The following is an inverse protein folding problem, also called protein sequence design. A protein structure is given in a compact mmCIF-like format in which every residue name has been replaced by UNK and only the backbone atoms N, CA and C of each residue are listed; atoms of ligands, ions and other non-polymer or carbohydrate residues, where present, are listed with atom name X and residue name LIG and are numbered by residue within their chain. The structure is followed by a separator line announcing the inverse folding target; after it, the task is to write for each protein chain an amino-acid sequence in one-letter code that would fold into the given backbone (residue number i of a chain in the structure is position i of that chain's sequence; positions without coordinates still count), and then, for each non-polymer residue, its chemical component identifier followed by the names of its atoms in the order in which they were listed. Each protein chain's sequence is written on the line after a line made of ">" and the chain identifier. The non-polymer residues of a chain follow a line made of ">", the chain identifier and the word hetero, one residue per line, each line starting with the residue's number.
data_IF_586297157190
#
_entry.id   IF_586297157190
#
_cell.length_a   1.000
_cell.length_b   1.000
_cell.length_c   1.000
_cell.angle_alpha   90.00
_cell.angle_beta   90.00
_cell.angle_gamma   90.00
#
_symmetry.space_group_name_H-M   'P 1'
#
loop_
_entity.id
_entity.type
_entity.pdbx_description
1 polymer ?
#
# COMPACT_ATOMS: atom_id res chain seq x y z
N UNK A 1 -25.00 -20.90 2.09
CA UNK A 1 -23.91 -19.74 3.23
C UNK A 1 -22.60 -18.96 2.72
N UNK A 2 -22.98 -17.71 2.12
CA UNK A 2 -22.19 -17.23 1.47
C UNK A 2 -21.98 -15.42 1.16
N UNK A 3 -22.84 -14.92 1.84
CA UNK A 3 -23.38 -13.70 2.08
C UNK A 3 -22.38 -12.48 2.85
N UNK A 4 -22.10 -13.21 4.24
CA UNK A 4 -20.99 -12.75 5.41
C UNK A 4 -19.16 -12.60 4.97
N UNK A 5 -18.90 -13.85 4.39
CA UNK A 5 -17.73 -14.05 4.15
C UNK A 5 -16.43 -13.05 3.09
N UNK A 6 -17.65 -12.66 2.03
CA UNK A 6 -16.86 -11.89 1.44
C UNK A 6 -16.70 -10.60 1.70
N UNK A 7 -17.61 -9.91 2.46
CA UNK A 7 -17.64 -8.42 3.21
C UNK A 7 -16.63 -8.70 4.17
N UNK A 8 -16.52 -9.95 4.94
CA UNK A 8 -15.18 -9.71 5.97
C UNK A 8 -14.08 -9.62 5.61
N UNK A 9 -13.84 -10.65 4.48
CA UNK A 9 -12.48 -10.96 3.63
C UNK A 9 -12.04 -9.41 3.43
N UNK A 10 -12.96 -8.37 2.05
CA UNK A 10 -12.79 -7.38 2.08
C UNK A 10 -12.35 -6.29 3.48
N UNK A 11 -12.74 -6.60 3.98
CA UNK A 11 -12.79 -5.48 5.36
C UNK A 11 -11.38 -5.82 5.75
N UNK A 12 -10.81 -7.40 6.03
CA UNK A 12 -9.63 -7.69 6.42
C UNK A 12 -8.50 -7.36 5.52
N UNK A 13 -8.88 -7.11 3.89
CA UNK A 13 -7.57 -6.75 3.11
C UNK A 13 -7.91 -5.87 3.51
N UNK A 14 -8.87 -4.93 3.23
CA UNK A 14 -8.84 -3.14 3.73
C UNK A 14 -7.90 -2.64 4.77
N UNK A 15 -8.47 -3.25 5.95
CA UNK A 15 -7.51 -3.13 7.63
C UNK A 15 -5.62 -3.60 6.80
N UNK A 16 -5.82 -4.23 6.08
CA UNK A 16 -4.46 -5.39 5.88
C UNK A 16 -3.48 -3.92 5.20
N UNK A 17 -4.30 -3.63 3.90
CA UNK A 17 -3.85 -2.24 3.00
C UNK A 17 -3.44 -0.71 4.23
N UNK A 18 -4.39 -0.81 4.62
CA UNK A 18 -4.42 0.27 5.88
C UNK A 18 -3.04 0.38 6.40
N UNK A 19 -3.05 -0.68 6.95
CA UNK A 19 -1.76 -0.99 8.23
C UNK A 19 -0.28 -1.05 7.54
N UNK A 20 0.00 -1.64 6.56
CA UNK A 20 1.01 -1.89 5.14
C UNK A 20 1.37 -0.25 4.45
N UNK A 21 0.10 0.17 4.22
CA UNK A 21 0.60 1.80 4.04
C UNK A 21 0.80 3.11 4.75
N UNK A 22 0.42 2.99 6.28
CA UNK A 22 0.69 3.13 7.18
C UNK A 22 2.73 3.14 7.91
N UNK A 23 3.04 1.80 7.50
CA UNK A 23 4.57 1.58 7.85
C UNK A 23 5.57 2.22 6.49
N UNK A 24 4.88 1.79 5.12
CA UNK A 24 5.71 2.48 3.85
C UNK A 24 5.53 4.04 4.37
N UNK A 25 4.47 4.69 4.04
CA UNK A 25 4.95 6.15 4.89
C UNK A 25 6.18 6.21 5.91
N UNK A 26 5.93 5.63 6.79
CA UNK A 26 6.57 6.10 7.77
C UNK A 26 8.26 5.38 7.41
N UNK A 27 8.60 4.11 6.19
CA UNK A 27 9.53 3.79 5.63
C UNK A 27 9.80 4.97 4.59
N UNK A 28 9.55 5.40 3.62
CA UNK A 28 9.47 6.85 2.89
C UNK A 28 10.31 8.11 3.04
N UNK A 29 9.63 8.55 4.37
CA UNK A 29 10.31 9.59 5.11
C UNK A 29 12.05 9.49 5.39
N UNK A 30 12.69 8.07 5.71
CA UNK A 30 13.72 8.11 5.76
C UNK A 30 14.51 7.27 4.57
N UNK A 31 13.75 6.87 3.39
CA UNK A 31 14.00 6.12 2.50
C UNK A 31 15.37 6.40 1.43
N UNK A 32 16.16 5.72 1.37
CA UNK A 32 16.75 6.54 -0.11
C UNK A 32 16.22 6.50 -1.49
N UNK A 33 16.41 6.49 -2.37
CA UNK A 33 16.18 6.56 -4.12
C UNK A 33 16.28 5.10 -3.89
N UNK A 34 16.81 4.27 -3.55
CA UNK A 34 16.83 3.09 -4.20
C UNK A 34 15.47 2.16 -3.20
N UNK A 35 15.67 2.59 -2.51
CA UNK A 35 14.42 2.07 -1.13
C UNK A 35 12.83 2.07 -1.23
N UNK A 36 12.99 3.67 -2.11
CA UNK A 36 11.81 4.19 -2.46
C UNK A 36 11.42 3.88 -4.07
N UNK A 37 11.95 3.47 -4.35
CA UNK A 37 11.81 1.94 -5.99
C UNK A 37 10.76 1.09 -5.18
N UNK A 38 11.88 0.39 -4.52
CA UNK A 38 11.25 -0.94 -3.75
C UNK A 38 9.93 -0.84 -3.41
N UNK A 39 9.89 0.12 -2.59
CA UNK A 39 8.58 0.66 -1.66
C UNK A 39 7.19 1.32 -2.49
N UNK A 40 7.54 1.66 -4.02
CA UNK A 40 6.55 1.73 -5.10
C UNK A 40 6.23 0.57 -5.73
N UNK A 41 7.15 -0.38 -6.07
CA UNK A 41 6.90 -1.62 -6.46
C UNK A 41 5.97 -2.35 -5.37
N UNK A 42 6.35 -2.56 -4.07
CA UNK A 42 5.54 -3.39 -3.56
C UNK A 42 4.35 -2.51 -2.93
N UNK A 43 3.81 -1.35 -3.44
CA UNK A 43 2.46 -0.52 -3.30
C UNK A 43 1.62 -0.87 -4.33
N UNK A 44 2.70 -0.85 -5.58
CA UNK A 44 1.82 -1.77 -6.78
C UNK A 44 1.19 -2.97 -6.62
N UNK A 45 1.86 -3.94 -6.30
CA UNK A 45 1.35 -5.40 -5.87
C UNK A 45 0.17 -5.48 -4.80
N UNK A 46 0.34 -4.73 -4.42
CA UNK A 46 -0.85 -4.62 -3.19
C UNK A 46 -2.02 -4.16 -3.32
N UNK A 47 -2.28 -2.82 -4.46
CA UNK A 47 -3.28 -1.88 -4.06
C UNK A 47 -3.50 -1.67 -5.66
N UNK A 48 -4.50 -1.60 -6.10
CA UNK A 48 -5.26 -1.63 -7.57
C UNK A 48 -4.99 -0.14 -7.51
N UNK A 49 -4.38 0.47 -8.36
CA UNK A 49 -4.54 2.22 -8.28
C UNK A 49 -3.22 2.72 -7.60
N UNK A 50 -2.39 2.45 -6.95
CA UNK A 50 -1.26 2.36 -6.37
C UNK A 50 -0.83 3.45 -6.55
N UNK A 51 -0.39 4.36 -8.41
CA UNK A 51 0.03 5.13 -8.28
C UNK A 51 -0.21 6.75 -8.17
N UNK A 52 -1.51 6.96 -7.81
CA UNK A 52 -2.20 8.13 -6.62
C UNK A 52 -0.78 7.92 -5.56
N UNK A 53 -1.20 6.97 -4.48
CA UNK A 53 -0.35 6.46 -3.19
C UNK A 53 1.25 7.08 -3.53
N UNK A 54 1.76 6.33 -5.06
CA UNK A 54 3.25 6.84 -4.95
C UNK A 54 3.57 8.45 -5.63
N UNK A 55 2.78 8.91 -6.11
CA UNK A 55 2.92 10.45 -6.52
C UNK A 55 2.72 10.83 -5.28
N UNK A 56 1.60 10.91 -4.07
CA UNK A 56 1.27 11.11 -2.99
C UNK A 56 2.33 11.12 -1.91
N UNK A 57 3.25 10.22 -1.82
CA UNK A 57 4.42 10.02 -1.07
C UNK A 57 5.70 10.27 -1.80
N UNK A 58 6.00 10.72 -3.20
CA UNK A 58 7.56 11.64 -3.68
C UNK A 58 8.21 9.97 -3.56
N UNK A 59 7.65 8.72 -4.41
CA UNK A 59 8.18 7.68 -4.04
C UNK A 59 9.02 7.00 -5.41
N UNK A 60 8.60 7.84 -6.41
CA UNK A 60 9.22 7.90 -7.80
C UNK A 60 8.76 9.42 -8.66
N UNK A 61 9.91 9.80 -8.83
CA UNK A 61 9.99 10.76 -10.03
C UNK A 61 9.88 10.40 -11.34
#
# INVERSE_FOLDING_TARGET
>A
MGGIVERHKELARRRHRRKKLAIIKRKAAKASTSEKAVLAQKLRNMTPGAESIIAALNLEE
#
